data_IF_358352026842
#
_entry.id   IF_358352026842
#
_cell.length_a   1.000
_cell.length_b   1.000
_cell.length_c   1.000
_cell.angle_alpha   90.00
_cell.angle_beta   90.00
_cell.angle_gamma   90.00
#
_symmetry.space_group_name_H-M   'P 1'
#
loop_
_entity.id
_entity.type
_entity.pdbx_description
1 polymer ?
#
# COMPACT_ATOMS: atom_id res chain seq x y z
N UNK A 1 3.15 13.00 -6.28
CA UNK A 1 2.32 11.69 -5.73
C UNK A 1 3.54 11.04 -5.30
N UNK A 2 3.17 9.62 -4.41
CA UNK A 2 4.27 8.88 -4.27
C UNK A 2 3.41 7.50 -3.74
N UNK A 3 4.01 6.59 -3.71
CA UNK A 3 3.26 5.17 -3.57
C UNK A 3 3.84 4.56 -2.05
N UNK A 4 3.05 4.12 -1.31
CA UNK A 4 3.18 2.88 -0.07
C UNK A 4 3.07 1.59 -0.39
N UNK A 5 4.24 0.87 -1.02
CA UNK A 5 4.10 -0.78 -0.24
C UNK A 5 4.32 -1.52 0.27
N UNK A 6 3.24 -1.84 1.25
CA UNK A 6 3.43 -2.43 2.34
C UNK A 6 2.97 -3.91 2.44
N UNK A 7 3.00 -4.81 3.77
CA UNK A 7 2.08 -6.33 3.70
C UNK A 7 0.55 -5.82 3.69
N UNK A 8 0.26 -6.41 3.29
CA UNK A 8 -1.32 -6.35 2.76
C UNK A 8 -1.98 -6.87 4.52
N UNK A 9 -2.07 -7.58 5.05
CA UNK A 9 -2.23 -8.21 6.43
C UNK A 9 -1.96 -6.63 7.33
N UNK A 10 -1.05 -6.27 7.22
CA UNK A 10 -0.76 -5.03 8.31
C UNK A 10 -1.86 -3.95 7.52
N UNK A 11 -1.69 -3.42 6.40
CA UNK A 11 -2.53 -2.58 6.13
C UNK A 11 -3.95 -3.12 6.52
N UNK A 12 -4.22 -3.96 6.41
CA UNK A 12 -5.89 -4.41 6.83
C UNK A 12 -6.18 -4.78 8.15
N UNK A 13 -4.97 -5.03 8.75
CA UNK A 13 -5.20 -5.32 10.63
C UNK A 13 -5.09 -3.75 10.98
N UNK A 14 -4.71 -2.69 10.48
CA UNK A 14 -4.09 -1.27 11.28
C UNK A 14 -6.00 -0.65 10.18
N UNK A 15 -6.49 -1.44 9.77
CA UNK A 15 -7.71 -0.67 9.18
C UNK A 15 -7.36 0.87 7.99
N UNK A 16 -5.90 0.47 7.76
CA UNK A 16 -5.02 1.75 6.45
C UNK A 16 -6.46 1.18 4.92
N UNK A 17 -6.95 0.21 5.01
CA UNK A 17 -7.11 0.02 3.82
C UNK A 17 -8.32 -1.34 4.27
N UNK A 18 -9.50 -1.31 3.22
CA UNK A 18 -10.11 -2.29 3.54
C UNK A 18 -9.88 -3.78 2.75
N UNK A 19 -10.06 -5.43 3.45
CA UNK A 19 -10.17 -6.27 2.96
C UNK A 19 -10.13 -6.61 1.19
N UNK A 20 -11.29 -6.06 1.40
CA UNK A 20 -11.80 -6.19 0.00
C UNK A 20 -11.29 -5.02 -1.16
N UNK A 21 -10.62 -3.94 -0.62
CA UNK A 21 -10.36 -2.80 -1.61
C UNK A 21 -9.75 -3.36 -2.70
N UNK A 22 -9.86 -2.27 -3.80
CA UNK A 22 -9.61 -2.17 -4.77
C UNK A 22 -7.93 -2.08 -5.20
N UNK A 23 -7.00 -1.72 -4.21
CA UNK A 23 -6.17 -1.57 -4.17
C UNK A 23 -4.91 -2.63 -5.14
N UNK A 24 -4.15 -2.22 -6.06
CA UNK A 24 -3.10 -3.24 -6.47
C UNK A 24 -2.84 -4.44 -5.56
N UNK A 25 -2.26 -5.63 -5.59
CA UNK A 25 -2.15 -6.44 -5.08
C UNK A 25 -1.30 -7.79 -5.58
N UNK A 26 -0.31 -8.64 -5.01
CA UNK A 26 0.11 -9.78 -5.24
C UNK A 26 -0.38 -10.73 -4.50
N UNK A 27 -1.00 -10.62 -3.20
CA UNK A 27 -1.28 -10.99 -2.42
C UNK A 27 -0.78 -11.45 -0.91
N UNK A 28 0.14 -10.87 -0.73
CA UNK A 28 1.33 -10.67 0.84
C UNK A 28 1.35 -9.02 0.65
N UNK A 29 1.91 -8.55 -0.62
CA UNK A 29 2.18 -7.12 -0.42
C UNK A 29 0.95 -6.15 -1.12
N UNK A 30 0.76 -4.93 -1.19
CA UNK A 30 -0.02 -3.89 -1.62
C UNK A 30 0.31 -2.40 -2.05
N UNK A 31 -0.20 -1.82 -2.52
CA UNK A 31 0.36 -0.81 -3.38
C UNK A 31 -0.95 0.54 -3.10
N UNK A 32 -0.46 1.25 -2.56
CA UNK A 32 -1.82 2.23 -2.90
C UNK A 32 -0.81 3.94 -2.22
N UNK A 33 -1.31 4.98 -2.42
CA UNK A 33 -1.10 6.41 -2.37
C UNK A 33 -0.83 6.45 -1.63
N UNK A 34 0.45 7.72 -1.04
CA UNK A 34 0.94 7.87 0.12
C UNK A 34 -0.03 8.40 0.67
N UNK A 35 -0.75 9.27 0.35
CA UNK A 35 -1.97 10.37 1.15
C UNK A 35 -2.80 9.71 2.01
N UNK A 36 -3.13 8.10 1.53
CA UNK A 36 -4.08 7.63 2.51
C UNK A 36 -3.40 6.91 3.87
N UNK A 37 -2.01 6.98 3.85
CA UNK A 37 -1.67 6.82 4.96
C UNK A 37 -0.91 7.74 5.92
N UNK A 38 -1.07 9.24 5.22
CA UNK A 38 -0.73 10.13 5.36
C UNK A 38 -2.04 10.79 6.50
N UNK A 39 -3.82 10.61 5.64
CA UNK A 39 -4.41 10.75 6.58
C UNK A 39 -4.96 9.47 7.61
N UNK A 40 -4.38 8.65 7.78
CA UNK A 40 -4.88 7.45 8.44
C UNK A 40 -3.68 7.88 9.69
N UNK A 41 -2.70 8.27 9.33
CA UNK A 41 -1.55 8.81 10.25
C UNK A 41 -1.92 9.87 10.95
N UNK A 42 -2.77 10.74 10.80
CA UNK A 42 -3.26 11.78 11.45
C UNK A 42 -4.42 11.49 12.78
N UNK A 43 -4.75 10.29 12.58
CA UNK A 43 -4.97 9.82 14.05
C UNK A 43 -4.47 8.26 14.55
N UNK A 44 -3.62 8.37 14.42
CA UNK A 44 -2.93 6.96 14.82
C UNK A 44 -1.28 7.07 14.25
N UNK A 45 -0.47 6.53 15.30
CA UNK A 45 1.09 6.12 15.09
C UNK A 45 1.35 5.21 14.07
N UNK A 46 2.16 5.42 13.13
CA UNK A 46 2.99 4.18 12.51
C UNK A 46 3.85 3.24 13.48
N UNK A 47 3.80 2.65 13.56
CA UNK A 47 4.44 1.06 14.48
C UNK A 47 4.78 0.46 13.41
N UNK A 48 4.77 0.08 12.22
CA UNK A 48 5.14 -0.61 11.19
C UNK A 48 6.02 -0.47 9.76
N UNK A 49 6.64 -1.17 9.73
CA UNK A 49 7.35 -1.26 8.23
C UNK A 49 6.73 -0.80 6.65
N UNK A 50 6.89 0.15 6.32
CA UNK A 50 6.49 0.46 5.16
C UNK A 50 7.39 0.90 3.60
N UNK A 51 7.33 0.47 2.69
CA UNK A 51 8.53 1.34 1.81
C UNK A 51 7.71 2.20 0.65
N UNK A 52 8.46 3.30 0.79
CA UNK A 52 7.87 4.28 -0.06
C UNK A 52 8.49 4.15 -1.63
N UNK A 53 7.56 4.11 -2.70
CA UNK A 53 8.04 4.18 -4.23
C UNK A 53 7.66 5.17 -4.94
N UNK A 54 8.45 5.46 -5.69
CA UNK A 54 8.02 6.38 -6.80
C UNK A 54 6.51 5.56 -7.96
N UNK A 55 6.40 6.96 -8.26
CA UNK A 55 5.08 6.08 -9.20
C UNK A 55 5.34 5.37 -10.43
N UNK A 56 6.76 5.76 -10.96
CA UNK A 56 7.14 4.48 -12.07
C UNK A 56 7.50 3.11 -11.30
N UNK A 57 8.10 3.34 -10.48
CA UNK A 57 8.63 1.67 -9.56
C UNK A 57 7.42 1.71 -9.55
N UNK A 58 6.15 1.92 -8.80
CA UNK A 58 5.20 1.54 -8.03
C UNK A 58 4.44 1.16 -9.46
N UNK A 59 4.17 2.13 -10.54
CA UNK A 59 3.45 0.72 -11.92
C UNK A 59 3.82 -0.13 -12.38
N UNK A 60 5.32 -0.05 -12.74
CA UNK A 60 5.98 -1.58 -12.88
C UNK A 60 6.12 -2.84 -12.28
N UNK A 61 5.98 -2.40 -10.74
CA UNK A 61 5.81 -3.36 -9.91
C UNK A 61 3.96 -4.16 -9.72
N UNK A 62 3.35 -3.32 -10.07
CA UNK A 62 1.84 -3.62 -10.44
C UNK A 62 1.68 -4.39 -12.04
N UNK A 63 2.27 -4.01 -13.18
CA UNK A 63 2.79 -4.46 -13.66
C UNK A 63 2.90 -6.12 -13.79
N UNK A 64 4.44 -6.24 -13.37
CA UNK A 64 4.89 -7.36 -13.00
C UNK A 64 4.10 -8.35 -11.73
N UNK A 65 3.02 -7.74 -10.99
CA UNK A 65 1.96 -8.28 -10.52
C UNK A 65 0.71 -9.08 -11.13
N UNK A 66 0.36 -8.36 -12.34
CA UNK A 66 -0.76 -8.81 -13.25
C UNK A 66 -0.20 -9.43 -14.37
N UNK A 67 1.00 -9.82 -14.55
CA UNK A 67 1.29 -10.33 -15.86
C UNK A 67 1.61 -11.85 -15.73
N UNK A 68 0.76 -12.39 -14.72
CA UNK A 68 0.25 -13.81 -14.63
C UNK A 68 -0.73 -14.58 -15.21
#
# INVERSE_FOLDING_TARGET
MNYIKINKQIAVEKGIIKENSFFPTNGTEVIFKKDILTIWEENNKVDFDFENIKPAEALKTIEEWHKI
#
